data_IF_819287192413
#
_entry.id   IF_819287192413
#
_cell.length_a   1.000
_cell.length_b   1.000
_cell.length_c   1.000
_cell.angle_alpha   90.00
_cell.angle_beta   90.00
_cell.angle_gamma   90.00
#
_symmetry.space_group_name_H-M   'P 1'
#
loop_
_entity.id
_entity.type
_entity.pdbx_description
1 polymer ?
#
# COMPACT_ATOMS: atom_id res chain seq x y z
N UNK A 1 -3.12 -10.79 12.57
CA UNK A 1 -2.25 -10.49 11.35
C UNK A 1 -1.62 -8.64 12.03
N UNK A 2 -0.88 -8.24 10.79
CA UNK A 2 -0.94 -6.96 11.47
C UNK A 2 -1.21 -6.15 9.52
N UNK A 3 -1.77 -5.38 9.86
CA UNK A 3 -2.49 -5.07 8.69
C UNK A 3 -2.26 -3.05 8.60
N UNK A 4 -1.18 -2.99 7.45
CA UNK A 4 -1.18 -1.59 7.61
C UNK A 4 -2.16 -1.08 5.91
N UNK A 5 -2.56 -0.06 6.61
CA UNK A 5 -3.90 0.85 5.30
C UNK A 5 -2.85 1.92 5.24
N UNK A 6 -3.01 2.62 3.98
CA UNK A 6 -2.28 3.95 3.63
C UNK A 6 -3.57 4.01 2.78
N UNK A 7 -3.75 5.36 3.18
CA UNK A 7 -4.66 6.72 2.09
C UNK A 7 -3.97 7.95 1.50
N UNK A 8 -3.43 7.78 0.20
CA UNK A 8 -3.14 8.68 -0.28
C UNK A 8 -3.64 9.40 -1.64
N UNK A 9 -3.75 11.00 -0.73
CA UNK A 9 -4.09 11.77 -2.04
C UNK A 9 -2.85 12.71 -2.86
N UNK A 10 -3.63 12.18 -4.41
CA UNK A 10 -2.42 12.20 -5.20
C UNK A 10 -3.47 13.47 -5.91
N UNK A 11 -2.78 14.55 -7.15
CA UNK A 11 -3.55 15.40 -8.16
C UNK A 11 -3.34 14.44 -9.50
N UNK A 12 -4.48 14.82 -9.79
CA UNK A 12 -4.57 14.07 -11.09
C UNK A 12 -3.52 14.26 -12.39
N UNK A 13 -2.72 14.90 -12.32
CA UNK A 13 -1.10 15.05 -12.92
C UNK A 13 -0.47 14.09 -12.35
N UNK A 14 -0.13 13.80 -11.46
CA UNK A 14 0.23 12.80 -11.23
C UNK A 14 0.19 10.92 -10.59
N UNK A 15 -0.80 10.95 -11.17
CA UNK A 15 -1.46 9.83 -10.82
C UNK A 15 -1.06 8.70 -11.69
N UNK A 16 0.10 8.54 -12.57
CA UNK A 16 0.67 7.73 -13.46
C UNK A 16 1.65 7.44 -12.96
N UNK A 17 2.01 9.06 -12.65
CA UNK A 17 3.83 8.08 -11.99
C UNK A 17 3.66 7.69 -10.42
N UNK A 18 2.66 8.38 -9.65
CA UNK A 18 2.16 7.39 -8.76
C UNK A 18 1.86 5.78 -8.66
N UNK A 19 0.72 5.68 -9.85
CA UNK A 19 0.83 3.91 -10.28
C UNK A 19 2.36 3.26 -10.74
N UNK A 20 3.21 4.08 -11.19
CA UNK A 20 4.27 3.94 -11.47
C UNK A 20 5.01 3.54 -10.34
N UNK A 21 5.18 4.27 -9.26
CA UNK A 21 5.93 4.13 -8.39
C UNK A 21 5.24 3.19 -7.07
N UNK A 22 3.93 2.75 -7.31
CA UNK A 22 3.48 0.90 -6.54
C UNK A 22 4.09 0.20 -7.09
N UNK A 23 4.30 0.02 -8.44
CA UNK A 23 5.15 -0.96 -9.03
C UNK A 23 6.17 -1.27 -8.35
N UNK A 24 6.97 -0.35 -7.87
CA UNK A 24 8.52 -0.73 -7.19
C UNK A 24 8.47 -1.48 -5.71
N UNK A 25 6.98 -1.71 -5.29
CA UNK A 25 6.74 -2.33 -3.40
C UNK A 25 6.80 -3.50 -4.30
N UNK A 26 6.91 -4.07 -5.70
CA UNK A 26 7.19 -5.20 -5.83
C UNK A 26 8.23 -5.74 -4.96
N UNK A 27 9.48 -4.99 -4.78
CA UNK A 27 10.47 -5.62 -3.59
C UNK A 27 9.66 -6.18 -2.64
N UNK A 28 8.74 -6.14 -1.52
CA UNK A 28 7.71 -6.17 -0.61
C UNK A 28 7.37 -7.98 -0.92
N UNK A 29 7.54 -8.95 -2.04
CA UNK A 29 7.21 -9.73 -2.40
C UNK A 29 8.56 -11.06 -1.71
N UNK A 30 9.73 -10.41 -1.74
CA UNK A 30 10.67 -11.28 -0.46
C UNK A 30 10.83 -11.11 0.50
N UNK A 31 10.39 -10.08 1.39
CA UNK A 31 10.65 -9.49 2.97
C UNK A 31 9.60 -10.76 3.97
N UNK A 32 10.56 -10.71 4.62
CA UNK A 32 10.27 -12.02 5.65
C UNK A 32 8.59 -11.28 6.29
N UNK A 33 8.04 -12.43 6.56
CA UNK A 33 6.82 -11.94 7.40
C UNK A 33 5.78 -11.28 6.35
N UNK A 34 6.17 -10.62 5.15
CA UNK A 34 5.21 -10.06 4.26
C UNK A 34 4.07 -11.31 3.57
N UNK A 35 2.93 -10.87 3.49
CA UNK A 35 2.04 -12.05 3.02
C UNK A 35 1.41 -11.37 1.86
N UNK A 36 0.60 -9.93 1.73
CA UNK A 36 0.13 -9.80 0.55
C UNK A 36 0.33 -7.95 0.47
N UNK A 37 0.35 -6.70 -0.80
CA UNK A 37 -0.21 -6.04 -0.38
C UNK A 37 -1.26 -6.20 -1.81
N UNK A 38 -2.16 -4.96 -1.47
CA UNK A 38 -3.02 -4.66 -2.84
C UNK A 38 -3.80 -3.57 -1.86
N UNK A 39 -4.50 -2.87 -3.20
CA UNK A 39 -4.76 -1.11 -3.57
C UNK A 39 -5.45 -1.12 -4.96
N UNK A 40 -5.63 0.41 -4.84
CA UNK A 40 -6.40 1.05 -5.92
C UNK A 40 -6.62 2.63 -5.69
N UNK A 41 -7.47 3.00 -7.13
CA UNK A 41 -8.31 4.53 -6.60
C UNK A 41 -9.49 4.21 -6.08
N UNK A 42 -9.92 5.33 -5.00
CA UNK A 42 -11.62 5.19 -4.55
C UNK A 42 -12.03 5.77 -5.75
N UNK A 43 -13.25 5.18 -5.86
CA UNK A 43 -14.32 5.41 -6.73
C UNK A 43 -14.26 6.45 -7.05
N UNK A 44 -14.66 7.59 -5.93
CA UNK A 44 -15.02 8.68 -5.91
C UNK A 44 -14.45 9.46 -6.76
N UNK A 45 -15.04 11.19 -7.44
CA UNK A 45 -14.67 11.80 -8.55
C UNK A 45 -13.80 12.79 -7.69
N UNK A 46 -13.40 13.09 -6.66
CA UNK A 46 -13.07 14.27 -6.13
C UNK A 46 -11.69 13.98 -6.46
N UNK A 47 -11.00 15.71 -6.49
CA UNK A 47 -9.96 16.19 -6.82
C UNK A 47 -9.38 16.27 -5.72
N UNK A 48 -8.00 16.21 -4.95
CA UNK A 48 -7.36 15.30 -5.50
C UNK A 48 -7.59 13.69 -5.42
N UNK A 49 -7.29 12.96 -5.99
CA UNK A 49 -7.65 11.70 -6.39
C UNK A 49 -7.50 10.78 -5.12
N UNK A 50 -8.01 9.64 -4.54
CA UNK A 50 -7.71 9.13 -3.39
C UNK A 50 -7.05 8.09 -3.34
N UNK A 51 -5.82 7.26 -4.01
CA UNK A 51 -5.76 5.73 -3.56
C UNK A 51 -5.38 5.06 -2.35
N UNK A 52 -6.10 3.76 -2.21
CA UNK A 52 -6.05 3.04 -0.73
C UNK A 52 -4.81 2.03 -1.30
N UNK A 53 -3.96 1.99 -0.24
CA UNK A 53 -3.33 0.72 -0.08
C UNK A 53 -3.11 -0.09 1.22
N UNK A 54 -3.25 -1.30 1.03
CA UNK A 54 -3.36 -2.34 1.96
C UNK A 54 -2.58 -3.13 1.95
N UNK A 55 -1.49 -3.17 2.67
CA UNK A 55 -0.17 -4.36 3.15
C UNK A 55 -0.84 -5.61 4.36
N UNK A 56 -0.56 -6.36 4.56
CA UNK A 56 -0.50 -7.58 5.21
C UNK A 56 0.82 -8.07 5.65
N UNK A 57 0.37 -8.54 6.90
CA UNK A 57 1.84 -9.07 7.78
C UNK A 57 1.53 -9.98 8.38
N UNK A 58 2.59 -11.12 8.82
CA UNK A 58 2.38 -12.35 9.45
C UNK A 58 2.05 -11.80 11.23
N UNK A 59 2.82 -10.78 11.69
CA UNK A 59 2.83 -10.22 12.57
C UNK A 59 3.71 -8.45 13.28
N UNK A 60 3.73 -8.35 14.07
CA UNK A 60 3.84 -6.73 14.13
C UNK A 60 5.42 -6.66 14.26
N UNK A 61 6.22 -7.94 14.74
CA UNK A 61 7.73 -7.96 14.49
C UNK A 61 8.40 -8.12 13.21
N UNK A 62 7.94 -8.52 12.34
CA UNK A 62 8.32 -9.02 11.01
C UNK A 62 8.05 -7.50 10.67
N UNK A 63 6.69 -6.61 10.72
CA UNK A 63 6.39 -5.40 10.19
C UNK A 63 7.46 -4.24 10.76
N UNK A 64 7.47 -4.12 11.90
CA UNK A 64 8.96 -3.02 12.73
C UNK A 64 10.44 -3.73 12.17
N UNK A 65 10.22 -4.99 11.91
CA UNK A 65 11.89 -5.18 11.35
C UNK A 65 11.91 -4.38 9.71
N UNK A 66 10.47 -4.55 9.00
CA UNK A 66 10.78 -4.09 7.93
C UNK A 66 10.91 -2.94 7.40
N UNK A 67 10.36 -2.00 8.84
CA UNK A 67 10.24 -0.49 8.88
C UNK A 67 11.50 -0.03 9.10
N UNK A 68 12.68 -0.38 9.87
CA UNK A 68 13.42 -0.62 10.61
C UNK A 68 14.77 -0.54 9.48
N UNK A 69 14.66 -1.76 8.27
CA UNK A 69 15.66 -2.01 7.81
C UNK A 69 15.67 -1.92 6.12
N UNK A 70 14.64 -2.38 5.62
CA UNK A 70 14.32 -2.12 4.59
C UNK A 70 13.53 -1.17 3.80
N UNK A 71 12.33 -0.40 4.29
CA UNK A 71 11.40 0.23 3.69
C UNK A 71 12.10 1.86 3.18
N UNK A 72 13.12 2.05 3.98
CA UNK A 72 14.26 3.62 3.75
C UNK A 72 14.64 3.39 2.35
N UNK A 73 14.83 2.07 1.87
CA UNK A 73 15.61 1.88 1.02
C UNK A 73 14.81 1.84 -0.36
N UNK A 74 13.55 1.07 -0.27
CA UNK A 74 12.87 1.27 -1.24
C UNK A 74 11.59 2.72 -1.37
N UNK A 75 11.97 2.89 -0.55
CA UNK A 75 10.96 4.58 -0.59
C UNK A 75 11.95 5.30 -1.01
N UNK A 76 13.31 5.49 -1.09
CA UNK A 76 13.60 6.44 -1.98
C UNK A 76 14.32 5.95 -3.21
N UNK A 77 14.20 5.47 -3.37
CA UNK A 77 14.23 4.59 -4.41
C UNK A 77 12.93 4.57 -5.05
N UNK A 78 11.73 4.95 -4.95
CA UNK A 78 10.28 4.96 -6.06
C UNK A 78 10.09 6.12 -5.97
N UNK A 79 10.92 7.44 -6.07
CA UNK A 79 10.42 8.81 -6.22
C UNK A 79 9.17 9.25 -5.86
N UNK A 80 8.47 8.15 -4.70
CA UNK A 80 6.50 7.96 -4.28
C UNK A 80 6.41 9.58 -3.43
N UNK A 81 7.40 9.77 -3.04
CA UNK A 81 7.42 10.92 -2.22
C UNK A 81 7.18 12.16 -3.13
N UNK A 82 7.83 12.83 -4.29
CA UNK A 82 7.60 13.28 -4.89
C UNK A 82 5.89 13.96 -5.84
N UNK A 83 5.15 12.50 -5.72
CA UNK A 83 3.68 12.85 -6.06
C UNK A 83 3.08 12.68 -5.16
N UNK A 84 2.63 12.53 -3.70
CA UNK A 84 1.65 12.57 -3.00
C UNK A 84 1.53 13.97 -2.31
N UNK A 85 0.40 14.59 -2.24
CA UNK A 85 0.13 15.43 -1.48
C UNK A 85 0.28 15.29 -0.29
N UNK A 86 -0.81 14.21 0.24
CA UNK A 86 -1.00 13.85 1.75
C UNK A 86 -0.94 12.33 1.65
N UNK A 87 -0.83 11.82 3.06
CA UNK A 87 -0.86 10.35 3.38
C UNK A 87 -1.25 10.19 4.76
N UNK A 88 -1.96 9.48 5.02
CA UNK A 88 -2.43 8.97 6.23
C UNK A 88 -1.99 7.36 6.13
N UNK A 89 -1.74 6.86 7.38
CA UNK A 89 -0.82 5.76 7.66
C UNK A 89 -1.67 4.92 8.75
N UNK A 90 -2.36 4.23 8.76
CA UNK A 90 -2.97 3.56 9.72
C UNK A 90 -2.27 2.06 10.01
N UNK A 91 -2.51 1.34 11.51
CA UNK A 91 -1.80 0.13 11.87
C UNK A 91 -2.48 -0.55 12.57
N UNK A 92 -2.92 -2.08 12.44
CA UNK A 92 -3.90 -2.40 13.32
C UNK A 92 -4.11 -3.74 13.41
N UNK A 93 -4.00 -4.50 14.59
CA UNK A 93 -4.32 -6.05 14.50
C UNK A 93 -5.41 -6.71 14.63
N UNK A 94 -5.27 -7.25 13.39
CA UNK A 94 -6.45 -7.38 13.37
C UNK A 94 -6.84 -9.35 12.59
N UNK A 95 -8.14 -10.35 12.69
CA UNK A 95 -7.93 -11.35 12.23
C UNK A 95 -8.38 -11.63 10.48
N UNK A 96 -8.25 -12.60 10.24
CA UNK A 96 -8.60 -13.06 8.60
C UNK A 96 -9.95 -12.09 8.17
N UNK A 97 -11.37 -12.71 8.65
CA UNK A 97 -12.32 -11.92 8.23
C UNK A 97 -12.16 -10.24 8.15
N UNK A 98 -11.81 -9.63 8.92
CA UNK A 98 -11.52 -8.02 8.91
C UNK A 98 -10.16 -8.13 7.41
N UNK A 99 -9.47 -8.61 7.22
CA UNK A 99 -8.52 -8.48 6.01
C UNK A 99 -8.90 -8.57 4.66
N UNK A 100 -9.91 -10.09 5.06
CA UNK A 100 -10.96 -9.96 3.42
C UNK A 100 -11.65 -9.05 3.51
N UNK A 101 -12.35 -8.48 4.50
CA UNK A 101 -13.35 -7.24 4.03
C UNK A 101 -12.62 -6.26 3.51
N UNK A 102 -11.53 -5.67 4.31
CA UNK A 102 -11.06 -4.80 3.45
C UNK A 102 -10.34 -4.92 2.40
N UNK A 103 -9.70 -5.69 2.08
CA UNK A 103 -8.84 -6.11 0.40
C UNK A 103 -9.99 -6.55 -0.69
N UNK A 104 -11.53 -5.97 -0.13
CA UNK A 104 -12.78 -6.46 -1.02
C UNK A 104 -13.52 -5.19 -1.05
N UNK A 105 -13.01 -4.03 -0.21
CA UNK A 105 -13.70 -2.41 -0.50
C UNK A 105 -14.16 -2.44 -1.68
N UNK A 106 -15.80 -2.29 -1.95
CA UNK A 106 -16.57 -2.65 -3.17
C UNK A 106 -15.83 -0.55 -3.62
N UNK A 107 -15.89 0.16 -2.32
CA UNK A 107 -15.25 1.76 -3.08
C UNK A 107 -14.30 2.38 -3.50
N UNK A 108 -13.27 0.64 -3.94
CA UNK A 108 -11.98 0.84 -4.47
C UNK A 108 -12.28 0.07 -5.78
N UNK A 109 -11.54 1.06 -6.91
CA UNK A 109 -11.10 0.15 -8.23
C UNK A 109 -9.82 -0.27 -8.14
N UNK A 110 -9.47 -1.43 -8.15
CA UNK A 110 -8.26 -1.97 -7.73
C UNK A 110 -7.42 -2.35 -9.12
N UNK A 111 -6.10 -1.69 -8.32
CA UNK A 111 -5.33 -1.80 -9.54
C UNK A 111 -4.24 -2.95 -9.59
N UNK A 112 -4.38 -4.09 -10.63
CA UNK A 112 -4.02 -5.35 -10.59
C UNK A 112 -2.26 -5.45 -10.20
N UNK A 113 -1.99 -4.52 -11.41
CA UNK A 113 -0.40 -3.78 -11.06
C UNK A 113 0.11 -3.00 -10.02
N UNK A 114 -0.68 -2.86 -8.86
CA UNK A 114 -0.50 -2.61 -7.59
C UNK A 114 -0.31 -4.04 -6.79
N UNK A 115 -0.70 -4.93 -6.88
CA UNK A 115 -0.97 -6.22 -6.17
C UNK A 115 0.04 -6.88 -6.15
N UNK A 116 0.63 -7.11 -4.84
CA UNK A 116 2.40 -7.84 -4.78
C UNK A 116 2.06 -9.14 -3.40
N UNK A 117 2.47 -10.17 -4.49
CA UNK A 117 2.04 -11.20 -3.39
C UNK A 117 3.53 -11.62 -2.75
N UNK A 118 3.90 -12.91 -1.73
CA UNK A 118 4.91 -13.13 -1.25
C UNK A 118 5.00 -14.32 -2.33
N UNK A 119 7.00 -14.19 -2.88
CA UNK A 119 7.46 -15.20 -3.56
C UNK A 119 7.00 -16.60 -3.06
#
# INVERSE_FOLDING_TARGET
>A
MLIKKMICEVDAANAEAFAKAQLQWGALSYISGFIKQAGGWRKTIDEPLTAEIISVWENREAYDHFMENEHDSIYEENDQKAVILSIEVTVYEEDKPFVHDLLHNPDIRYEPDWTVLKA
#
